data_IF_672104105468
#
_entry.id   IF_672104105468
#
_cell.length_a   1.000
_cell.length_b   1.000
_cell.length_c   1.000
_cell.angle_alpha   90.00
_cell.angle_beta   90.00
_cell.angle_gamma   90.00
#
_symmetry.space_group_name_H-M   'P 1'
#
loop_
_entity.id
_entity.type
_entity.pdbx_description
1 polymer ?
#
# COMPACT_ATOMS: atom_id res chain seq x y z
N UNK A 1 7.51 32.51 -23.56
CA UNK A 1 7.42 30.91 -23.63
C UNK A 1 5.92 30.10 -22.99
N UNK A 2 5.79 29.22 -24.36
CA UNK A 2 4.43 28.74 -23.74
C UNK A 2 4.75 27.73 -23.16
N UNK A 3 4.59 26.94 -21.80
CA UNK A 3 5.20 25.84 -21.38
C UNK A 3 4.35 24.43 -22.04
N UNK A 4 4.78 23.74 -22.54
CA UNK A 4 4.25 22.50 -23.50
C UNK A 4 3.57 22.05 -22.73
N UNK A 5 2.65 22.51 -21.69
CA UNK A 5 1.88 21.12 -21.05
C UNK A 5 0.40 20.78 -21.64
N UNK A 6 0.01 19.31 -21.50
CA UNK A 6 -1.33 19.09 -22.03
C UNK A 6 -2.19 19.95 -21.44
N UNK A 7 -3.46 20.17 -22.71
CA UNK A 7 -4.68 20.80 -22.59
C UNK A 7 -5.35 19.97 -20.95
N UNK A 8 -5.06 18.47 -21.32
CA UNK A 8 -5.72 18.25 -19.93
C UNK A 8 -5.21 18.23 -18.64
N UNK A 9 -3.48 18.77 -18.25
CA UNK A 9 -2.92 19.23 -17.43
C UNK A 9 -3.49 20.38 -16.85
N UNK A 10 -3.81 21.38 -17.63
CA UNK A 10 -4.67 22.89 -17.64
C UNK A 10 -5.74 23.12 -17.11
N UNK A 11 -6.53 21.94 -17.84
CA UNK A 11 -7.98 21.49 -17.10
C UNK A 11 -7.83 21.03 -15.60
N UNK A 12 -6.84 19.98 -15.50
CA UNK A 12 -7.61 19.39 -14.18
C UNK A 12 -7.07 20.21 -13.18
N UNK A 13 -5.69 21.95 -13.19
CA UNK A 13 -5.32 22.36 -12.30
C UNK A 13 -6.22 23.74 -12.41
N UNK A 14 -7.06 23.85 -13.12
CA UNK A 14 -8.17 24.75 -13.26
C UNK A 14 -9.05 24.08 -12.28
N UNK A 15 -9.96 23.24 -12.22
CA UNK A 15 -10.75 22.56 -11.52
C UNK A 15 -10.13 21.66 -10.15
N UNK A 16 -8.99 21.91 -10.35
CA UNK A 16 -8.56 21.86 -8.72
C UNK A 16 -9.04 23.03 -7.45
N UNK A 17 -8.06 24.25 -8.68
CA UNK A 17 -7.77 25.83 -7.92
C UNK A 17 -9.78 25.58 -7.64
N UNK A 18 -10.39 26.01 -8.56
CA UNK A 18 -11.74 26.02 -8.40
C UNK A 18 -12.53 25.36 -7.39
N UNK A 19 -12.12 24.20 -6.97
CA UNK A 19 -12.89 23.66 -5.96
C UNK A 19 -12.26 23.80 -4.66
N UNK A 20 -10.61 23.91 -4.46
CA UNK A 20 -10.23 24.21 -3.51
C UNK A 20 -9.62 25.49 -2.92
N UNK A 21 -9.40 25.92 -3.79
CA UNK A 21 -8.97 27.45 -3.97
C UNK A 21 -7.16 27.27 -3.68
N UNK A 22 -6.50 26.62 -3.77
CA UNK A 22 -5.15 25.87 -3.46
C UNK A 22 -4.68 24.97 -4.94
N UNK A 23 -3.55 25.40 -5.28
CA UNK A 23 -3.01 24.07 -5.90
C UNK A 23 -1.49 23.60 -5.20
N UNK A 24 -1.60 22.60 -4.21
CA UNK A 24 -0.57 21.96 -4.29
C UNK A 24 0.61 21.29 -4.72
N UNK A 25 1.74 22.40 -4.36
CA UNK A 25 2.73 22.08 -4.99
C UNK A 25 3.29 20.41 -4.78
N UNK A 26 3.83 20.24 -6.02
CA UNK A 26 4.07 17.97 -5.45
C UNK A 26 4.85 18.05 -4.20
N UNK A 27 5.98 18.97 -4.16
CA UNK A 27 7.06 19.06 -2.97
C UNK A 27 6.37 19.59 -1.53
N UNK A 28 5.57 20.16 -1.76
CA UNK A 28 4.46 20.49 -0.59
C UNK A 28 4.27 19.62 0.08
N UNK A 29 4.12 19.31 1.38
CA UNK A 29 3.72 17.64 2.16
C UNK A 29 2.37 17.87 2.43
N UNK A 30 1.75 18.56 1.61
CA UNK A 30 0.07 18.85 2.75
C UNK A 30 -1.12 18.17 2.08
N UNK A 31 -0.76 17.37 1.31
CA UNK A 31 -1.89 16.26 0.51
C UNK A 31 -1.56 14.69 0.28
N UNK A 32 0.13 14.82 0.88
CA UNK A 32 0.03 13.06 0.62
C UNK A 32 -0.15 13.00 1.97
N UNK A 33 -0.32 13.48 3.08
CA UNK A 33 -0.76 13.06 4.89
C UNK A 33 -2.94 12.33 4.40
N UNK A 34 -3.00 12.71 3.56
CA UNK A 34 -4.17 12.26 3.63
C UNK A 34 -4.92 11.04 2.99
N UNK A 35 -3.92 10.84 2.17
CA UNK A 35 -4.08 8.90 1.74
C UNK A 35 -2.33 8.09 1.99
N UNK A 36 -2.68 8.55 3.68
CA UNK A 36 -2.42 7.64 4.48
C UNK A 36 -3.24 6.58 4.90
N UNK A 37 -3.15 5.99 4.08
CA UNK A 37 -4.54 4.77 4.37
C UNK A 37 -4.51 4.58 5.52
N UNK A 38 -5.61 4.54 6.40
CA UNK A 38 -5.85 3.83 7.40
C UNK A 38 -5.26 2.30 7.66
N UNK A 39 -3.64 2.17 7.90
CA UNK A 39 -2.77 0.94 7.85
C UNK A 39 -3.57 -0.07 8.82
N UNK A 40 -4.21 -1.06 7.67
CA UNK A 40 -5.35 -2.07 8.70
C UNK A 40 -3.82 -2.78 9.48
N UNK A 41 -2.58 -2.99 9.32
CA UNK A 41 -2.02 -3.24 10.04
C UNK A 41 -0.78 -2.44 10.53
N UNK A 42 -0.42 -2.50 11.72
CA UNK A 42 0.72 -1.68 12.92
C UNK A 42 2.18 -2.12 11.91
N UNK A 43 3.46 -0.90 12.02
CA UNK A 43 4.14 -1.85 11.87
C UNK A 43 5.08 -2.46 12.60
N UNK A 44 4.60 -3.24 13.86
CA UNK A 44 4.55 -4.26 14.56
C UNK A 44 4.27 -5.67 13.98
N UNK A 45 2.75 -5.64 13.22
CA UNK A 45 2.10 -6.63 12.87
C UNK A 45 2.75 -7.08 11.43
N UNK A 46 3.43 -6.38 11.11
CA UNK A 46 4.18 -6.07 9.54
C UNK A 46 5.26 -6.58 9.90
N UNK A 47 6.11 -6.51 10.63
CA UNK A 47 7.24 -7.33 10.89
C UNK A 47 7.26 -8.65 11.53
N UNK A 48 6.23 -9.00 12.86
CA UNK A 48 5.77 -10.62 12.83
C UNK A 48 5.29 -11.19 11.55
N UNK A 49 4.91 -10.59 10.62
CA UNK A 49 4.05 -11.47 9.39
C UNK A 49 5.49 -11.39 8.54
N UNK A 50 6.40 -11.04 8.71
CA UNK A 50 7.78 -11.16 7.38
C UNK A 50 8.82 -11.73 8.12
N UNK A 51 8.58 -11.79 9.75
CA UNK A 51 9.44 -12.84 10.31
C UNK A 51 9.03 -14.14 10.71
N UNK A 52 7.44 -14.40 9.99
CA UNK A 52 6.44 -15.33 9.84
C UNK A 52 7.19 -16.32 8.80
N UNK A 53 7.20 -15.31 7.45
CA UNK A 53 7.16 -15.60 6.25
C UNK A 53 9.12 -16.43 6.09
N UNK A 54 10.27 -15.48 6.93
CA UNK A 54 11.21 -16.08 6.70
C UNK A 54 11.63 -16.51 7.25
N UNK A 55 10.89 -17.16 8.38
CA UNK A 55 11.09 -18.42 9.19
C UNK A 55 10.32 -20.02 8.57
N UNK A 56 8.92 -19.99 7.90
CA UNK A 56 8.39 -20.66 7.45
C UNK A 56 7.79 -20.01 6.14
N UNK A 57 8.58 -20.09 5.20
CA UNK A 57 8.05 -19.92 3.63
C UNK A 57 7.16 -20.31 2.80
N UNK A 58 6.44 -21.53 3.04
CA UNK A 58 5.51 -22.53 2.47
C UNK A 58 4.28 -22.15 3.10
N UNK A 59 4.15 -21.22 4.32
CA UNK A 59 2.59 -21.07 4.46
C UNK A 59 1.92 -20.50 3.84
N UNK A 60 0.33 -20.70 3.35
CA UNK A 60 -0.34 -20.22 2.73
C UNK A 60 -1.20 -18.52 3.17
N UNK A 61 -1.77 -17.89 2.35
CA UNK A 61 -1.92 -16.52 2.93
C UNK A 61 -2.99 -16.48 3.80
N UNK A 62 -4.01 -17.55 3.66
CA UNK A 62 -5.31 -18.01 4.81
C UNK A 62 -4.85 -18.36 6.14
N UNK A 63 -3.30 -19.20 6.06
CA UNK A 63 -2.47 -19.59 7.50
C UNK A 63 -1.82 -18.54 8.08
N UNK A 64 -1.24 -17.33 7.23
CA UNK A 64 -0.85 -16.04 7.66
C UNK A 64 -1.63 -15.28 8.50
N UNK A 65 -2.83 -15.06 7.87
CA UNK A 65 -4.26 -14.34 8.10
C UNK A 65 -4.83 -14.98 9.22
N UNK A 66 -4.63 -15.76 9.59
CA UNK A 66 -4.87 -17.00 10.78
C UNK A 66 -4.25 -16.59 11.83
N UNK A 67 -2.67 -16.49 11.50
CA UNK A 67 -1.87 -16.34 13.02
C UNK A 67 -1.71 -14.54 12.94
N UNK A 68 -1.99 -13.82 11.67
CA UNK A 68 -2.18 -12.72 12.76
C UNK A 68 -3.29 -12.70 12.96
N UNK A 69 -4.30 -12.78 13.28
CA UNK A 69 -5.60 -13.03 13.99
C UNK A 69 -5.08 -13.54 15.32
N UNK A 70 -4.59 -14.60 15.50
CA UNK A 70 -4.45 -15.14 16.60
C UNK A 70 -3.07 -14.56 17.84
N UNK A 71 -2.30 -14.04 16.86
CA UNK A 71 -0.88 -13.41 17.74
C UNK A 71 -0.81 -12.29 17.96
N UNK A 72 -1.69 -11.29 16.92
CA UNK A 72 -1.26 -9.53 17.06
C UNK A 72 -2.88 -8.96 17.34
N UNK A 73 -4.34 -10.16 17.01
CA UNK A 73 -5.38 -9.79 17.33
C UNK A 73 -6.39 -9.10 16.30
N UNK A 74 -5.57 -8.79 15.04
CA UNK A 74 -5.65 -8.23 13.75
C UNK A 74 -6.62 -9.23 12.77
N UNK A 75 -7.42 -8.73 12.48
CA UNK A 75 -8.08 -9.55 11.38
C UNK A 75 -8.00 -8.45 10.11
N UNK A 76 -7.50 -9.00 8.56
CA UNK A 76 -7.13 -8.82 7.41
C UNK A 76 -7.52 -9.30 6.36
N UNK A 77 -7.53 -8.89 5.35
CA UNK A 77 -7.71 -9.75 4.35
C UNK A 77 -6.74 -10.39 3.69
N UNK A 78 -6.66 -11.83 2.82
CA UNK A 78 -5.86 -12.06 2.26
C UNK A 78 -4.85 -11.42 1.15
N UNK A 79 -5.77 -10.52 0.35
CA UNK A 79 -5.43 -9.31 -0.67
C UNK A 79 -4.54 -8.44 0.26
N UNK A 80 -4.76 -7.61 1.58
CA UNK A 80 -3.68 -7.41 2.68
C UNK A 80 -2.79 -7.61 3.24
N UNK A 81 -2.98 -8.97 3.29
CA UNK A 81 -1.72 -9.78 3.52
C UNK A 81 -0.70 -9.64 2.33
N UNK A 82 -1.09 -10.14 1.13
CA UNK A 82 -0.01 -10.10 -0.44
C UNK A 82 0.44 -8.77 -0.16
N UNK A 83 -0.84 -8.09 -0.34
CA UNK A 83 0.35 -6.55 -0.57
C UNK A 83 1.17 -6.09 0.59
N UNK A 84 1.31 -6.37 1.82
CA UNK A 84 2.24 -6.40 2.80
C UNK A 84 3.12 -7.29 2.54
N UNK A 85 2.84 -8.51 1.78
CA UNK A 85 4.59 -9.36 1.52
C UNK A 85 5.23 -8.71 0.36
N UNK A 86 4.16 -8.01 -0.73
CA UNK A 86 5.12 -7.71 -1.57
C UNK A 86 6.07 -6.54 -1.47
N UNK A 87 5.00 -5.78 -0.77
CA UNK A 87 5.68 -4.30 0.05
C UNK A 87 7.32 -5.06 0.38
N UNK A 88 7.60 -5.84 0.95
CA UNK A 88 8.45 -6.59 2.06
C UNK A 88 9.88 -7.28 1.41
N UNK A 89 9.09 -7.78 -0.36
CA UNK A 89 10.15 -8.20 -1.21
C UNK A 89 9.94 -9.14 -1.54
N UNK A 90 8.98 -10.17 -0.83
CA UNK A 90 8.43 -11.35 -1.15
C UNK A 90 7.54 -11.27 -2.30
N UNK A 91 8.00 -12.57 -2.97
CA UNK A 91 7.10 -12.79 -4.55
C UNK A 91 6.88 -14.19 -4.60
N UNK A 92 5.81 -14.20 -4.95
CA UNK A 92 5.03 -15.98 -4.97
C UNK A 92 6.27 -16.70 -5.98
N UNK A 93 6.67 -18.25 -4.71
CA UNK A 93 7.08 -19.02 -5.83
C UNK A 93 6.14 -19.24 -7.02
N UNK A 94 6.50 -19.07 -7.99
CA UNK A 94 5.91 -19.79 -9.45
C UNK A 94 6.11 -21.44 -9.31
N UNK A 95 4.96 -22.15 -9.03
CA UNK A 95 4.84 -23.65 -9.13
C UNK A 95 4.57 -23.61 -10.28
N UNK A 96 5.06 -24.21 -11.30
CA UNK A 96 5.84 -24.48 -12.05
C UNK A 96 5.24 -26.21 -12.27
N UNK A 97 4.36 -26.38 -12.11
CA UNK A 97 3.60 -27.98 -12.53
C UNK A 97 3.77 -27.98 -13.59
N UNK A 98 4.42 -29.43 -13.95
CA UNK A 98 4.91 -29.72 -15.53
C UNK A 98 3.72 -31.10 -15.25
#
# INVERSE_FOLDING_TARGET
MCLDLSTRTIQRVLAHFWTYGTIPNPGDGTDEEMRVRKRQLRDVDVEFLLGTVQNSPDLYLDELQQMLEASCGVYVSRATVWRTLCRGGFMMKKNIQQ
#
